data_IF_991614416322
#
_entry.id   IF_991614416322
#
_cell.length_a   1.000
_cell.length_b   1.000
_cell.length_c   1.000
_cell.angle_alpha   90.00
_cell.angle_beta   90.00
_cell.angle_gamma   90.00
#
_symmetry.space_group_name_H-M   'P 1'
#
loop_
_entity.id
_entity.type
_entity.pdbx_description
1 polymer ?
#
# COMPACT_ATOMS: atom_id res chain seq x y z
N UNK A 1 11.83 -15.25 -15.56
CA UNK A 1 12.54 -14.41 -15.94
C UNK A 1 11.13 -13.17 -15.81
N UNK A 2 10.21 -13.54 -15.66
CA UNK A 2 8.86 -12.46 -15.11
C UNK A 2 8.70 -12.56 -13.73
N UNK A 3 7.98 -13.97 -13.20
CA UNK A 3 7.90 -14.26 -12.41
C UNK A 3 9.49 -14.19 -10.69
N UNK A 4 10.31 -14.44 -11.28
CA UNK A 4 11.41 -13.91 -10.52
C UNK A 4 11.48 -12.19 -10.45
N UNK A 5 11.27 -11.71 -11.37
CA UNK A 5 11.10 -10.26 -11.38
C UNK A 5 10.45 -9.33 -12.17
N UNK A 6 9.05 -9.37 -10.94
CA UNK A 6 8.24 -8.55 -11.73
C UNK A 6 8.24 -7.05 -11.91
N UNK A 7 9.73 -6.71 -11.59
CA UNK A 7 9.72 -5.01 -12.07
C UNK A 7 10.82 -5.06 -13.44
N UNK A 8 10.57 -6.43 -14.15
CA UNK A 8 11.57 -6.24 -15.63
C UNK A 8 10.92 -5.24 -16.42
N UNK A 9 11.52 -5.17 -17.38
CA UNK A 9 10.91 -4.18 -18.11
C UNK A 9 10.08 -5.25 -19.54
N UNK A 10 9.86 -5.26 -20.28
CA UNK A 10 8.96 -5.69 -21.15
C UNK A 10 9.92 -5.76 -22.21
N UNK A 11 10.52 -4.79 -22.47
CA UNK A 11 11.46 -4.23 -23.58
C UNK A 11 12.37 -5.30 -23.27
N UNK A 12 13.07 -5.67 -21.94
CA UNK A 12 14.42 -6.08 -22.22
C UNK A 12 14.15 -7.76 -22.34
N UNK A 13 12.72 -8.07 -21.53
CA UNK A 13 12.37 -9.50 -21.92
C UNK A 13 12.25 -9.64 -23.93
N UNK A 14 11.62 -8.95 -24.21
CA UNK A 14 11.54 -9.06 -25.98
C UNK A 14 12.54 -9.75 -26.50
N UNK A 15 13.89 -8.85 -26.34
CA UNK A 15 14.91 -8.61 -26.51
C UNK A 15 15.77 -9.94 -25.99
N UNK A 16 15.42 -10.60 -24.70
CA UNK A 16 16.09 -11.47 -24.49
C UNK A 16 15.32 -12.64 -25.37
N UNK A 17 14.27 -12.25 -25.20
CA UNK A 17 13.55 -13.69 -25.97
C UNK A 17 13.67 -13.68 -27.70
N UNK A 18 14.00 -12.83 -27.94
CA UNK A 18 14.25 -12.37 -29.42
C UNK A 18 12.22 -12.16 -30.12
N UNK A 19 12.02 -12.03 -29.22
CA UNK A 19 10.51 -11.68 -29.73
C UNK A 19 9.93 -10.36 -30.17
N UNK A 20 9.21 -9.92 -30.61
CA UNK A 20 8.28 -8.87 -30.88
C UNK A 20 7.78 -8.68 -29.34
N UNK A 21 7.46 -7.28 -28.70
CA UNK A 21 6.98 -6.42 -27.86
C UNK A 21 5.35 -7.24 -28.21
N UNK A 22 4.86 -6.87 -29.06
CA UNK A 22 3.40 -6.94 -29.15
C UNK A 22 2.96 -8.54 -28.76
N UNK A 23 4.17 -9.39 -29.11
CA UNK A 23 3.71 -10.92 -28.93
C UNK A 23 4.12 -11.28 -27.98
N UNK A 24 5.10 -10.68 -27.11
CA UNK A 24 5.36 -10.33 -25.83
C UNK A 24 4.16 -10.40 -24.84
N UNK A 25 3.41 -9.06 -25.10
CA UNK A 25 2.16 -8.51 -24.43
C UNK A 25 0.56 -9.62 -24.51
N UNK A 26 1.02 -9.93 -26.01
CA UNK A 26 -0.14 -11.32 -25.74
C UNK A 26 0.14 -12.46 -25.22
N UNK A 27 1.21 -12.66 -24.82
CA UNK A 27 1.40 -13.93 -23.75
C UNK A 27 1.24 -13.56 -22.42
N UNK A 28 1.57 -12.32 -21.77
CA UNK A 28 1.54 -11.29 -20.87
C UNK A 28 0.09 -11.69 -20.23
N UNK A 29 -0.69 -10.72 -21.06
CA UNK A 29 -1.98 -11.27 -20.78
C UNK A 29 -3.34 -12.08 -20.94
N UNK A 30 -2.68 -13.05 -22.15
CA UNK A 30 -3.56 -13.75 -22.45
C UNK A 30 -3.17 -15.51 -22.02
N UNK A 31 -1.97 -15.54 -22.07
CA UNK A 31 -1.67 -16.76 -21.44
C UNK A 31 -1.41 -17.18 -20.25
N UNK A 32 -0.72 -15.85 -19.39
CA UNK A 32 0.04 -15.98 -18.09
C UNK A 32 -0.94 -15.40 -17.00
N UNK A 33 -1.72 -14.83 -18.12
CA UNK A 33 -2.86 -13.59 -17.16
C UNK A 33 -2.20 -12.97 -16.39
N UNK A 34 -0.89 -12.21 -16.85
CA UNK A 34 -0.42 -11.24 -15.65
C UNK A 34 -0.99 -9.68 -16.27
N UNK A 35 -1.39 -8.87 -15.24
CA UNK A 35 -1.81 -7.58 -14.96
C UNK A 35 -0.62 -7.05 -14.68
N UNK A 36 -0.32 -5.67 -15.70
CA UNK A 36 0.69 -4.45 -15.22
C UNK A 36 -0.01 -3.83 -14.20
N UNK A 37 0.48 -3.79 -12.89
CA UNK A 37 0.69 -3.04 -12.35
C UNK A 37 1.44 -2.00 -11.63
N UNK A 38 0.58 -0.66 -11.25
CA UNK A 38 1.26 0.24 -10.55
C UNK A 38 2.28 -0.11 -9.46
N UNK A 39 3.46 0.54 -8.74
CA UNK A 39 4.32 0.44 -7.74
C UNK A 39 3.71 1.36 -6.92
N UNK A 40 3.08 0.22 -5.48
CA UNK A 40 2.81 1.56 -4.62
C UNK A 40 3.87 2.09 -3.68
N UNK A 41 3.52 3.77 -3.82
CA UNK A 41 4.90 4.25 -2.78
C UNK A 41 4.92 4.13 -1.52
N UNK A 42 5.80 3.94 -1.33
CA UNK A 42 6.51 3.81 0.17
C UNK A 42 7.29 4.45 0.91
N UNK A 43 6.45 5.50 2.00
CA UNK A 43 7.53 6.73 2.24
C UNK A 43 9.25 6.63 2.76
N UNK A 44 8.99 5.46 3.46
CA UNK A 44 10.35 5.13 3.62
C UNK A 44 10.92 3.94 3.22
N UNK A 45 12.33 3.36 2.57
CA UNK A 45 13.17 1.65 2.71
C UNK A 45 13.61 1.62 3.96
N UNK A 46 13.24 0.95 4.97
CA UNK A 46 13.61 0.23 6.09
C UNK A 46 14.62 -0.63 5.81
N UNK A 47 15.68 -0.44 6.61
CA UNK A 47 16.65 -1.42 7.02
C UNK A 47 16.05 -2.81 8.07
N UNK A 48 16.81 -3.74 7.85
CA UNK A 48 16.78 -4.79 8.45
C UNK A 48 16.46 -4.92 9.75
N UNK A 49 16.83 -3.87 10.47
CA UNK A 49 16.55 -4.02 11.83
C UNK A 49 14.94 -2.90 12.69
N UNK A 50 15.25 -2.33 11.75
CA UNK A 50 13.98 -1.13 11.67
C UNK A 50 12.66 -2.26 11.48
N UNK A 51 13.08 -3.18 10.28
CA UNK A 51 11.70 -4.65 10.28
C UNK A 51 11.69 -5.13 11.54
N UNK A 52 12.83 -5.67 11.90
CA UNK A 52 12.67 -6.23 13.20
C UNK A 52 12.12 -5.59 14.35
N UNK A 53 12.38 -4.59 14.56
CA UNK A 53 11.92 -3.73 15.38
C UNK A 53 10.08 -3.39 15.41
N UNK A 54 9.99 -3.26 14.31
CA UNK A 54 8.33 -3.21 13.61
C UNK A 54 7.55 -4.36 13.70
N UNK A 55 7.81 -5.41 13.22
CA UNK A 55 7.52 -6.53 13.78
C UNK A 55 7.08 -7.01 15.01
N UNK A 56 8.48 -6.98 15.91
CA UNK A 56 8.24 -6.90 17.33
C UNK A 56 6.93 -6.03 17.81
N UNK A 57 7.40 -4.90 17.78
CA UNK A 57 6.61 -3.80 18.59
C UNK A 57 4.82 -4.20 17.85
N UNK A 58 4.47 -4.40 16.45
CA UNK A 58 3.18 -4.96 16.20
C UNK A 58 2.80 -6.05 17.07
N UNK A 59 3.76 -6.93 16.79
CA UNK A 59 3.01 -8.68 17.71
C UNK A 59 2.89 -8.22 19.18
N UNK A 60 3.50 -7.45 19.79
CA UNK A 60 3.30 -7.17 21.19
C UNK A 60 2.12 -6.27 21.59
N UNK A 61 1.89 -5.55 20.73
CA UNK A 61 0.95 -4.91 20.48
C UNK A 61 -0.67 -5.60 20.71
N UNK A 62 -0.61 -6.37 19.39
CA UNK A 62 -1.09 -7.59 18.81
C UNK A 62 -1.86 -8.28 20.38
N UNK A 63 -0.39 -8.84 20.51
CA UNK A 63 -0.80 -9.62 21.45
C UNK A 63 -1.33 -9.33 22.82
N UNK A 64 -1.22 -8.38 23.39
CA UNK A 64 -1.82 -7.29 24.49
C UNK A 64 -3.59 -7.28 24.45
N UNK A 65 -3.80 -6.89 22.50
CA UNK A 65 -4.82 -6.29 22.63
C UNK A 65 -5.75 -7.85 22.53
N UNK A 66 -5.35 -8.44 21.81
CA UNK A 66 -5.96 -9.85 22.22
C UNK A 66 -6.32 -10.92 23.57
N UNK A 67 -5.29 -10.09 24.48
CA UNK A 67 -5.13 -10.73 25.76
C UNK A 67 -6.43 -9.74 26.81
N UNK A 68 -6.98 -9.05 26.29
CA UNK A 68 -7.65 -8.00 27.03
C UNK A 68 -7.12 -7.32 28.09
N UNK A 69 -5.52 -6.99 28.37
CA UNK A 69 -4.71 -6.50 29.21
C UNK A 69 -5.78 -4.65 29.42
N UNK A 70 -6.09 -4.50 30.18
CA UNK A 70 -6.38 -3.09 30.90
C UNK A 70 -5.57 -2.25 30.63
N UNK A 71 -5.43 -1.33 29.56
CA UNK A 71 -4.55 -0.68 29.27
C UNK A 71 -4.14 -0.66 27.77
N UNK A 72 -4.61 -1.24 27.35
CA UNK A 72 -4.96 -1.34 25.67
C UNK A 72 -6.13 0.03 25.25
N UNK A 73 -5.67 0.69 24.72
CA UNK A 73 -6.83 1.85 24.42
C UNK A 73 -7.74 1.55 23.84
N UNK A 74 -8.85 1.28 24.33
CA UNK A 74 -10.43 0.69 23.83
C UNK A 74 -10.97 1.71 23.23
N UNK A 75 -11.64 1.26 21.78
CA UNK A 75 -12.03 2.63 21.15
C UNK A 75 -12.84 3.46 22.12
N UNK A 76 -13.42 3.12 23.05
CA UNK A 76 -14.29 4.04 24.32
C UNK A 76 -13.25 5.03 24.95
N UNK A 77 -11.99 4.52 25.13
CA UNK A 77 -11.32 5.27 25.67
C UNK A 77 -10.35 6.44 24.57
N UNK A 78 -10.46 6.11 23.52
CA UNK A 78 -9.99 6.96 22.43
C UNK A 78 -11.28 8.17 22.02
N UNK A 79 -12.67 7.45 21.91
CA UNK A 79 -13.52 8.31 21.64
C UNK A 79 -13.51 10.16 23.68
N UNK A 80 -12.81 9.76 24.61
CA UNK A 80 -12.68 10.55 25.43
C UNK A 80 -11.97 11.45 25.35
N UNK A 81 -10.71 11.45 24.40
CA UNK A 81 -9.80 12.29 23.46
C UNK A 81 -10.97 13.20 22.66
N UNK A 82 -11.86 12.75 22.34
CA UNK A 82 -12.56 13.81 21.45
C UNK A 82 -13.95 14.48 22.14
N UNK A 83 -13.52 15.48 22.59
CA UNK A 83 -14.43 16.05 23.53
C UNK A 83 -15.23 17.13 22.43
N UNK A 84 -16.71 17.52 22.71
CA UNK A 84 -17.32 18.22 22.29
C UNK A 84 -16.90 19.93 22.31
N UNK A 85 -16.20 19.94 21.62
CA UNK A 85 -15.24 21.49 21.69
C UNK A 85 -14.05 21.84 21.37
N UNK A 86 -13.35 20.14 21.39
CA UNK A 86 -11.71 19.97 20.52
C UNK A 86 -11.89 20.04 19.19
N UNK A 87 -10.68 21.18 19.26
CA UNK A 87 -10.11 22.12 17.74
C UNK A 87 -10.16 20.69 16.50
N UNK A 88 -11.28 20.65 16.35
CA UNK A 88 -11.22 19.64 15.39
C UNK A 88 -10.00 20.18 14.35
N UNK A 89 -9.23 19.34 14.22
CA UNK A 89 -7.88 19.24 12.94
C UNK A 89 -8.20 19.77 11.69
N UNK A 90 -7.90 21.51 11.50
CA UNK A 90 -8.13 22.02 10.35
C UNK A 90 -7.74 21.29 9.02
N UNK A 91 -8.72 20.03 8.64
CA UNK A 91 -8.39 19.53 7.29
C UNK A 91 -7.79 20.54 6.13
N UNK A 92 -6.74 20.38 6.12
CA UNK A 92 -5.99 20.94 4.59
C UNK A 92 -6.95 20.97 3.19
N UNK A 93 -7.78 22.53 3.45
CA UNK A 93 -8.38 22.41 2.22
C UNK A 93 -7.77 22.33 1.24
N UNK A 94 -8.76 20.69 0.56
CA UNK A 94 -8.38 20.35 -0.96
C UNK A 94 -9.29 21.16 -1.70
N UNK A 95 -8.50 22.77 -2.43
CA UNK A 95 -9.12 23.21 -3.67
C UNK A 95 -9.19 22.26 -4.44
N UNK A 96 -9.98 22.55 -4.99
CA UNK A 96 -10.65 21.44 -6.56
C UNK A 96 -9.47 22.08 -7.46
N UNK A 97 -8.52 21.28 -7.43
CA UNK A 97 -7.60 21.74 -8.56
C UNK A 97 -8.61 21.66 -10.14
N UNK A 98 -8.52 22.59 -10.81
CA UNK A 98 -9.29 23.12 -11.77
C UNK A 98 -9.28 21.78 -12.85
N UNK A 99 -10.14 20.65 -13.09
CA UNK A 99 -10.12 19.65 -14.02
C UNK A 99 -10.08 18.78 -13.47
N UNK A 100 -10.44 18.66 -12.00
CA UNK A 100 -10.36 17.16 -11.65
C UNK A 100 -11.83 16.55 -11.05
N UNK A 101 -12.54 15.62 -11.59
CA UNK A 101 -13.19 15.29 -11.32
C UNK A 101 -13.29 13.58 -11.09
N UNK A 102 -13.01 13.68 -10.14
CA UNK A 102 -12.99 11.36 -9.35
C UNK A 102 -14.35 11.23 -9.25
N UNK A 103 -15.24 10.92 -10.20
CA UNK A 103 -16.04 10.17 -9.96
C UNK A 103 -16.34 8.62 -9.22
N UNK A 104 -16.42 8.67 -8.08
CA UNK A 104 -16.85 7.83 -6.89
C UNK A 104 -18.06 6.92 -7.43
N UNK A 105 -18.52 6.08 -7.99
CA UNK A 105 -19.56 5.28 -8.07
C UNK A 105 -19.15 4.30 -6.78
N UNK A 106 -19.81 3.84 -6.14
CA UNK A 106 -20.04 2.78 -5.37
C UNK A 106 -21.51 1.58 -5.61
#
# INVERSE_FOLDING_TARGET
>A
MIFENRRISAKIIAETQQISCKRLDLIIYNILDLRKLPAKWVPKFLNADQKRIRVTTSKTILDRSTTGEAGFITKQQSMEWDHNGSLCLKKFRTQNSIGKILAAVF
#
